data_IF_958732607551
#
_entry.id   IF_958732607551
#
_cell.length_a   1.000
_cell.length_b   1.000
_cell.length_c   1.000
_cell.angle_alpha   90.00
_cell.angle_beta   90.00
_cell.angle_gamma   90.00
#
_symmetry.space_group_name_H-M   'P 1'
#
loop_
_entity.id
_entity.type
_entity.pdbx_description
1 polymer ?
#
# COMPACT_ATOMS: atom_id res chain seq x y z
N UNK A 1 12.48 -9.78 -0.99
CA UNK A 1 11.12 -9.65 -1.13
C UNK A 1 10.10 -10.02 -2.33
N UNK A 2 10.79 -9.00 -3.81
CA UNK A 2 10.34 -9.04 -4.75
C UNK A 2 10.29 -10.37 -6.07
N UNK A 3 11.12 -11.20 -5.07
CA UNK A 3 10.91 -12.18 -5.96
C UNK A 3 9.76 -13.32 -5.86
N UNK A 4 9.42 -13.03 -4.60
CA UNK A 4 8.13 -14.24 -4.63
C UNK A 4 7.02 -13.36 -5.22
N UNK A 5 6.97 -12.41 -5.43
CA UNK A 5 5.93 -11.52 -6.37
C UNK A 5 5.17 -11.79 -7.77
N UNK A 6 6.88 -11.72 -8.37
CA UNK A 6 7.38 -12.26 -9.40
C UNK A 6 6.58 -13.80 -9.41
N UNK A 7 6.99 -14.68 -8.94
CA UNK A 7 6.42 -16.26 -9.18
C UNK A 7 5.29 -16.05 -8.92
N UNK A 8 4.75 -15.40 -8.21
CA UNK A 8 2.97 -15.82 -8.27
C UNK A 8 1.91 -15.01 -8.91
N UNK A 9 2.75 -13.86 -9.58
CA UNK A 9 1.86 -13.07 -10.71
C UNK A 9 2.10 -13.51 -11.60
N UNK A 10 3.66 -14.46 -12.34
CA UNK A 10 3.77 -15.12 -12.97
C UNK A 10 2.95 -16.57 -12.96
N UNK A 11 2.31 -17.04 -12.04
CA UNK A 11 1.61 -18.24 -12.17
C UNK A 11 0.48 -18.06 -12.26
N UNK A 12 -0.19 -16.90 -11.51
CA UNK A 12 -1.94 -16.73 -11.40
C UNK A 12 -1.86 -16.32 -13.30
N UNK A 13 -1.22 -15.20 -13.63
CA UNK A 13 -1.66 -14.86 -15.13
C UNK A 13 -1.22 -14.94 -15.61
N UNK A 14 -0.25 -16.47 -15.81
CA UNK A 14 0.58 -16.58 -17.11
C UNK A 14 1.87 -16.10 -17.58
N UNK A 15 2.39 -16.29 -18.45
CA UNK A 15 3.89 -15.88 -19.49
C UNK A 15 3.03 -14.80 -20.26
N UNK A 16 2.18 -14.50 -21.00
CA UNK A 16 1.66 -13.90 -21.69
C UNK A 16 1.86 -12.20 -21.99
N UNK A 17 1.44 -11.92 -20.25
CA UNK A 17 1.91 -10.44 -20.70
C UNK A 17 2.46 -10.62 -19.22
N UNK A 18 3.57 -11.39 -18.92
CA UNK A 18 4.72 -10.73 -17.64
C UNK A 18 5.24 -9.78 -17.54
N UNK A 19 5.80 -8.91 -18.45
CA UNK A 19 6.43 -8.08 -18.03
C UNK A 19 5.86 -6.40 -18.15
N UNK A 20 4.84 -6.50 -18.81
CA UNK A 20 3.84 -5.30 -18.49
C UNK A 20 3.30 -5.30 -17.12
N UNK A 21 3.17 -7.04 -16.17
CA UNK A 21 2.35 -6.68 -15.34
C UNK A 21 3.36 -6.33 -13.84
N UNK A 22 4.88 -7.05 -14.14
CA UNK A 22 5.78 -6.46 -13.43
C UNK A 22 5.72 -5.35 -13.23
N UNK A 23 5.91 -4.68 -14.59
CA UNK A 23 6.64 -3.08 -14.69
C UNK A 23 5.67 -1.88 -14.01
N UNK A 24 3.68 -2.70 -14.45
CA UNK A 24 2.99 -1.69 -13.37
C UNK A 24 3.18 -1.70 -11.85
N UNK A 25 3.04 -3.34 -11.44
CA UNK A 25 3.26 -3.30 -9.99
C UNK A 25 4.89 -2.46 -9.11
N UNK A 26 5.94 -2.63 -10.22
CA UNK A 26 7.29 -2.10 -9.66
C UNK A 26 6.30 -0.47 -9.86
N UNK A 27 6.19 0.08 -10.61
CA UNK A 27 5.96 1.54 -10.38
C UNK A 27 4.43 1.81 -9.36
N UNK A 28 3.81 0.52 -9.55
CA UNK A 28 2.65 0.98 -8.50
C UNK A 28 3.31 1.09 -6.86
N UNK A 29 4.34 0.38 -6.47
CA UNK A 29 5.35 0.65 -5.67
C UNK A 29 5.84 1.88 -5.21
N UNK A 30 6.53 2.23 -6.49
CA UNK A 30 7.17 3.42 -6.10
C UNK A 30 6.08 5.20 -5.92
N UNK A 31 5.21 4.96 -6.56
CA UNK A 31 4.06 5.67 -6.97
C UNK A 31 3.66 5.59 -5.66
N UNK A 32 2.90 5.01 -5.07
CA UNK A 32 2.46 4.55 -3.38
C UNK A 32 3.45 4.92 -2.34
N UNK A 33 4.27 4.68 -2.35
CA UNK A 33 5.52 5.00 -1.44
C UNK A 33 5.40 6.62 -1.31
N UNK A 34 5.81 7.04 -2.52
CA UNK A 34 5.81 8.74 -2.86
C UNK A 34 4.70 9.38 -2.22
N UNK A 35 3.37 8.74 -2.79
CA UNK A 35 2.27 9.26 -3.02
C UNK A 35 2.07 9.62 -1.00
N UNK A 36 1.88 8.06 -0.33
CA UNK A 36 1.62 7.96 0.89
C UNK A 36 2.51 8.56 1.94
N UNK A 37 3.52 8.39 1.58
CA UNK A 37 4.80 9.09 3.30
C UNK A 37 4.75 10.63 2.63
N UNK A 38 5.49 10.96 0.96
CA UNK A 38 5.65 12.27 1.05
C UNK A 38 4.25 13.59 0.70
N UNK A 39 3.74 13.09 -0.08
CA UNK A 39 2.24 13.85 -0.27
C UNK A 39 1.46 13.75 0.84
N UNK A 40 1.11 12.62 1.14
CA UNK A 40 0.27 12.83 2.52
C UNK A 40 0.74 12.93 3.46
N UNK A 41 1.53 11.64 4.29
CA UNK A 41 1.79 12.63 5.68
C UNK A 41 2.89 13.78 5.44
N UNK A 42 3.36 13.96 5.06
CA UNK A 42 4.09 15.82 4.95
C UNK A 42 2.92 16.55 4.99
N UNK A 43 1.96 16.44 4.37
CA UNK A 43 1.09 17.46 4.41
C UNK A 43 0.49 17.63 5.35
N UNK A 44 -0.03 16.46 6.19
CA UNK A 44 -0.67 16.66 7.36
C UNK A 44 0.00 16.95 8.56
N UNK A 45 1.54 16.63 8.34
CA UNK A 45 2.17 16.84 9.46
C UNK A 45 2.23 18.56 9.08
N UNK A 46 2.49 19.35 8.09
CA UNK A 46 2.73 20.58 7.55
C UNK A 46 1.15 21.58 8.24
N UNK A 47 0.47 20.33 7.86
CA UNK A 47 -1.37 20.92 8.53
C UNK A 47 -1.63 21.25 10.12
N UNK A 48 -0.89 20.02 10.97
CA UNK A 48 -1.43 20.02 11.70
C UNK A 48 -0.24 20.80 12.95
N UNK A 49 1.34 21.15 12.84
CA UNK A 49 2.08 21.60 13.30
C UNK A 49 1.99 22.97 12.75
N UNK A 50 0.85 23.74 11.67
CA UNK A 50 0.70 25.14 11.56
C UNK A 50 -0.45 25.36 12.63
N UNK A 51 -1.89 24.35 12.72
CA UNK A 51 -2.43 24.79 14.03
C UNK A 51 -1.54 24.41 15.18
N UNK A 52 -0.54 23.84 16.06
CA UNK A 52 0.45 23.77 16.97
C UNK A 52 0.49 25.02 17.11
N UNK A 53 1.58 25.71 16.16
CA UNK A 53 1.93 27.03 16.49
C UNK A 53 1.08 28.12 16.49
N UNK A 54 -0.18 28.29 15.69
CA UNK A 54 -0.97 29.05 16.30
C UNK A 54 -1.40 29.14 17.37
N UNK A 55 -1.86 28.22 18.08
CA UNK A 55 -2.37 27.66 18.72
C UNK A 55 -1.27 27.70 20.22
N UNK A 56 0.38 27.67 20.33
CA UNK A 56 1.05 28.34 21.19
C UNK A 56 1.59 29.99 20.70
N UNK A 57 0.91 30.53 20.04
CA UNK A 57 1.17 32.12 20.30
C UNK A 57 2.28 32.24 18.96
N UNK A 58 3.07 31.93 18.18
CA UNK A 58 4.08 31.59 17.81
C UNK A 58 4.31 32.22 16.28
N UNK A 59 4.08 33.06 16.01
CA UNK A 59 4.11 32.98 14.08
C UNK A 59 5.60 31.94 13.60
N UNK A 60 5.63 31.66 12.52
CA UNK A 60 6.91 30.97 11.74
C UNK A 60 7.78 32.07 11.38
N UNK A 61 8.93 31.59 12.07
CA UNK A 61 9.34 32.95 11.33
C UNK A 61 10.14 32.09 10.24
N UNK A 62 10.86 32.91 8.88
CA UNK A 62 11.14 32.54 7.55
C UNK A 62 12.34 31.86 7.87
N UNK A 63 12.43 30.67 7.80
CA UNK A 63 13.75 29.85 8.11
C UNK A 63 13.70 28.96 9.30
N UNK A 64 12.34 29.33 9.84
CA UNK A 64 12.39 27.94 10.99
C UNK A 64 11.76 27.02 10.47
N UNK A 65 12.21 25.50 10.92
CA UNK A 65 11.52 24.48 10.44
C UNK A 65 10.63 23.93 10.98
N UNK A 66 9.13 23.79 10.20
CA UNK A 66 7.99 23.59 11.37
C UNK A 66 7.90 22.03 11.68
N UNK A 67 7.98 22.01 13.07
CA UNK A 67 8.83 21.11 13.92
C UNK A 67 6.62 20.83 14.89
N UNK A 68 6.35 19.68 14.57
CA UNK A 68 5.52 19.25 15.19
C UNK A 68 5.74 18.13 16.30
N UNK A 69 5.59 18.43 17.65
CA UNK A 69 5.79 16.99 18.90
C UNK A 69 4.38 16.34 19.17
N UNK A 70 4.59 15.38 18.81
CA UNK A 70 3.83 14.22 20.03
C UNK A 70 3.00 13.33 19.09
N UNK A 71 2.10 12.92 19.84
CA UNK A 71 1.62 11.41 18.74
C UNK A 71 0.33 11.71 17.83
N UNK A 72 0.10 13.15 17.92
CA UNK A 72 -0.86 14.03 17.37
C UNK A 72 -0.77 14.00 15.85
N UNK A 73 0.56 14.56 15.75
CA UNK A 73 1.02 14.82 14.60
C UNK A 73 1.06 13.54 13.52
N UNK A 74 1.28 12.72 13.90
CA UNK A 74 1.42 11.06 13.20
C UNK A 74 0.20 10.42 13.04
N UNK A 75 -1.15 10.70 14.16
CA UNK A 75 -2.22 9.91 14.25
C UNK A 75 -3.04 9.98 13.16
N UNK A 76 -3.76 11.18 12.19
CA UNK A 76 -4.43 10.81 11.50
C UNK A 76 -3.59 10.33 9.90
N UNK A 77 -2.47 10.29 9.83
CA UNK A 77 -1.71 9.70 8.73
C UNK A 77 -1.62 8.01 9.38
N UNK A 78 -1.39 8.15 10.65
CA UNK A 78 -1.78 6.36 10.98
C UNK A 78 -2.81 5.88 10.74
N UNK A 79 -4.29 6.38 10.99
CA UNK A 79 -4.77 5.90 10.64
C UNK A 79 -5.54 6.08 9.06
N UNK A 80 -5.20 6.84 8.06
CA UNK A 80 -5.25 6.84 7.16
C UNK A 80 -4.38 5.64 6.53
N UNK A 81 -3.61 5.37 6.52
CA UNK A 81 -2.34 4.49 5.84
C UNK A 81 -2.96 2.87 6.91
N UNK A 82 -3.42 3.09 7.91
CA UNK A 82 -4.33 1.54 8.44
C UNK A 82 -5.87 1.54 7.80
N UNK A 83 -6.55 2.31 7.24
CA UNK A 83 -7.50 2.02 6.31
C UNK A 83 -7.09 1.39 4.81
N UNK A 84 -5.88 2.47 4.28
CA UNK A 84 -5.73 1.78 3.13
C UNK A 84 -4.73 0.27 2.90
N UNK A 85 -4.55 0.21 4.01
CA UNK A 85 -3.84 -1.24 4.46
C UNK A 85 -5.34 -2.37 4.41
N UNK A 86 -6.00 -2.14 5.34
CA UNK A 86 -7.19 -2.76 5.45
C UNK A 86 -7.83 -2.93 3.94
N UNK A 87 -7.95 -1.96 3.33
CA UNK A 87 -8.79 -2.08 1.70
C UNK A 87 -7.59 -3.13 0.99
N UNK A 88 -6.60 -2.87 0.72
CA UNK A 88 -5.57 -3.93 0.32
C UNK A 88 -5.44 -4.87 1.06
N UNK A 89 -5.86 -5.59 1.74
CA UNK A 89 -5.85 -6.70 2.87
C UNK A 89 -7.36 -7.41 2.26
N UNK A 90 -8.46 -6.63 2.27
CA UNK A 90 -10.04 -7.05 1.83
C UNK A 90 -10.14 -7.75 0.56
N UNK A 91 -9.11 -6.69 -0.57
CA UNK A 91 -8.99 -7.04 -1.85
C UNK A 91 -8.49 -8.46 -2.15
N UNK A 92 -7.21 -8.46 -0.86
CA UNK A 92 -6.05 -9.84 -1.37
C UNK A 92 -7.06 -11.04 -0.46
N UNK A 93 -8.02 -10.83 0.00
CA UNK A 93 -8.60 -11.91 0.60
C UNK A 93 -9.73 -12.48 -1.08
N UNK A 94 -10.41 -11.10 -1.39
CA UNK A 94 -11.42 -11.63 -2.40
C UNK A 94 -10.03 -12.21 -3.22
N UNK A 95 -9.31 -11.91 -3.84
CA UNK A 95 -8.41 -12.68 -4.95
C UNK A 95 -8.13 -13.95 -4.69
N UNK A 96 -7.83 -14.16 -3.19
CA UNK A 96 -7.24 -15.45 -2.79
C UNK A 96 -8.42 -16.45 -2.76
N UNK A 97 -9.83 -15.94 -2.81
CA UNK A 97 -11.07 -16.71 -2.22
C UNK A 97 -11.65 -16.93 -3.96
N UNK A 98 -11.26 -16.15 -5.33
CA UNK A 98 -11.47 -16.47 -6.51
C UNK A 98 -10.57 -17.45 -6.60
N UNK A 99 -8.99 -17.69 -6.40
CA UNK A 99 -8.09 -18.35 -7.06
C UNK A 99 -8.24 -19.93 -6.36
N UNK A 100 -8.58 -19.79 -5.23
CA UNK A 100 -8.85 -21.22 -4.77
C UNK A 100 -9.70 -22.00 -5.65
N UNK A 101 -11.23 -21.18 -5.77
CA UNK A 101 -11.80 -22.01 -6.56
C UNK A 101 -11.60 -22.28 -7.97
N UNK A 102 -10.80 -21.38 -8.67
CA UNK A 102 -9.77 -22.20 -10.34
C UNK A 102 -9.02 -23.38 -9.89
N UNK A 103 -8.42 -22.83 -9.00
CA UNK A 103 -7.17 -24.51 -8.72
C UNK A 103 -7.85 -25.85 -8.30
N UNK A 104 -9.25 -25.44 -7.67
CA UNK A 104 -9.92 -26.63 -6.64
C UNK A 104 -10.33 -27.20 -8.16
N UNK A 105 -10.37 -27.29 -9.14
CA UNK A 105 -11.48 -27.67 -10.43
C UNK A 105 -10.00 -28.73 -11.02
N UNK A 106 -9.11 -27.88 -11.06
CA UNK A 106 -7.73 -28.51 -11.55
C UNK A 106 -7.19 -29.60 -10.63
N UNK A 107 -7.67 -29.28 -9.44
CA UNK A 107 -6.95 -30.46 -8.08
C UNK A 107 -7.85 -31.56 -8.54
N UNK A 108 -9.38 -31.78 -8.62
CA UNK A 108 -9.89 -32.93 -9.30
C UNK A 108 -9.64 -33.47 -10.12
N UNK A 109 -9.29 -32.81 -11.24
CA UNK A 109 -8.89 -33.15 -12.70
C UNK A 109 -7.56 -34.01 -12.36
N UNK A 110 -6.56 -33.46 -12.02
CA UNK A 110 -5.22 -34.24 -11.45
C UNK A 110 -5.22 -35.07 -10.57
N UNK A 111 -6.27 -35.59 -9.91
CA UNK A 111 -6.67 -36.58 -9.31
C UNK A 111 -7.45 -37.57 -9.68
N UNK A 112 -8.07 -37.32 -10.61
CA UNK A 112 -8.70 -38.10 -11.84
C UNK A 112 -7.63 -38.73 -12.66
N UNK A 113 -6.92 -38.06 -13.17
CA UNK A 113 -5.41 -38.72 -14.57
C UNK A 113 -4.64 -38.96 -13.16
N UNK A 114 -4.62 -39.38 -12.03
CA UNK A 114 -3.80 -40.54 -11.30
C UNK A 114 -4.89 -41.73 -10.53
N UNK A 115 -5.93 -41.47 -10.71
CA UNK A 115 -6.78 -43.12 -11.18
C UNK A 115 -7.01 -43.63 -12.47
#
# INVERSE_FOLDING_TARGET
MAIVFFAIVSEIFGLKYRSTLINVSGAARHIGAYLLNVKLAGNLYDVEALKQLEALGRFRKAGEDLTCEGVNCYKLAFIIMAAVALFGSLVSIILVIRTRKFYRGDVDRVSFSYR
#
